data_IF_464122792698
#
_entry.id   IF_464122792698
#
_cell.length_a   1.000
_cell.length_b   1.000
_cell.length_c   1.000
_cell.angle_alpha   90.00
_cell.angle_beta   90.00
_cell.angle_gamma   90.00
#
_symmetry.space_group_name_H-M   'P 1'
#
loop_
_entity.id
_entity.type
_entity.pdbx_description
1 polymer ?
#
# COMPACT_ATOMS: atom_id res chain seq x y z
N UNK A 1 -21.70 0.51 14.29
CA UNK A 1 -20.73 0.61 16.04
C UNK A 1 -20.86 -0.71 16.49
N UNK A 2 -21.59 -1.62 16.08
CA UNK A 2 -21.70 -3.04 16.83
C UNK A 2 -20.55 -3.59 16.97
N UNK A 3 -18.91 -3.57 15.95
CA UNK A 3 -18.05 -3.67 15.68
C UNK A 3 -16.86 -4.21 16.67
N UNK A 4 -17.00 -2.61 16.93
CA UNK A 4 -15.96 -2.37 18.13
C UNK A 4 -15.99 -3.18 19.97
N UNK A 5 -17.17 -3.17 20.25
CA UNK A 5 -17.46 -3.87 21.48
C UNK A 5 -16.77 -4.76 21.89
N UNK A 6 -16.32 -5.49 20.71
CA UNK A 6 -15.59 -6.79 21.28
C UNK A 6 -13.90 -7.09 21.19
N UNK A 7 -13.30 -5.71 20.63
CA UNK A 7 -12.13 -5.34 20.32
C UNK A 7 -11.41 -5.31 21.18
N UNK A 8 -10.26 -5.78 21.67
CA UNK A 8 -9.22 -5.95 22.83
C UNK A 8 -8.80 -4.05 23.12
N UNK A 9 -8.69 -3.81 24.43
CA UNK A 9 -8.20 -2.55 24.66
C UNK A 9 -7.02 -1.94 24.23
N UNK A 10 -6.09 -3.60 23.92
CA UNK A 10 -4.22 -3.75 23.49
C UNK A 10 -4.34 -3.27 21.75
N UNK A 11 -5.31 -3.52 20.92
CA UNK A 11 -5.56 -3.63 19.17
C UNK A 11 -5.92 -1.89 19.18
N UNK A 12 -6.71 -1.74 20.22
CA UNK A 12 -6.98 -0.39 19.69
C UNK A 12 -5.76 0.72 20.03
N UNK A 13 -5.53 0.24 21.40
CA UNK A 13 -3.97 0.94 21.43
C UNK A 13 -3.06 1.04 20.37
N UNK A 14 -2.62 -0.21 20.11
CA UNK A 14 -1.54 -0.34 18.91
C UNK A 14 -2.20 0.71 17.66
N UNK A 15 -3.62 0.42 17.58
CA UNK A 15 -4.10 1.34 15.85
C UNK A 15 -3.96 2.46 16.68
N UNK A 16 -4.06 3.39 17.30
CA UNK A 16 -3.83 4.72 17.86
C UNK A 16 -2.57 4.78 17.45
N UNK A 17 -1.91 4.14 17.82
CA UNK A 17 -0.01 4.82 17.87
C UNK A 17 0.27 4.11 16.96
N UNK A 18 -0.26 3.73 16.06
CA UNK A 18 0.06 3.77 14.44
C UNK A 18 -0.31 4.93 13.55
N UNK A 19 -1.76 5.09 13.78
CA UNK A 19 -2.36 6.59 13.65
C UNK A 19 -1.56 7.64 13.42
N UNK A 20 -1.16 8.05 14.97
CA UNK A 20 0.03 9.10 15.28
C UNK A 20 1.17 8.70 14.70
N UNK A 21 2.38 7.62 14.07
CA UNK A 21 2.85 7.18 13.33
C UNK A 21 3.15 7.97 12.50
N UNK A 22 1.24 7.25 11.78
CA UNK A 22 1.02 7.86 10.11
C UNK A 22 1.29 9.71 10.35
N UNK A 23 0.91 10.29 11.21
CA UNK A 23 0.65 11.65 10.85
C UNK A 23 1.66 12.12 11.16
N UNK A 24 2.36 11.93 11.79
CA UNK A 24 4.51 12.25 11.48
C UNK A 24 4.73 11.96 10.29
N UNK A 25 4.11 11.29 9.62
CA UNK A 25 4.55 11.10 8.20
C UNK A 25 3.92 11.63 6.93
N UNK A 26 2.48 12.72 7.89
CA UNK A 26 1.55 13.11 6.70
C UNK A 26 1.00 12.84 6.40
N UNK A 27 0.40 11.42 6.43
CA UNK A 27 -0.64 10.25 6.30
C UNK A 27 -1.88 10.80 7.50
N UNK A 28 -2.65 11.53 7.14
CA UNK A 28 -3.73 11.95 7.73
C UNK A 28 -4.85 10.85 7.60
N UNK A 29 -5.43 10.14 8.54
CA UNK A 29 -6.32 9.24 8.65
C UNK A 29 -7.67 9.56 8.86
N UNK A 30 -8.59 9.15 8.30
CA UNK A 30 -9.71 9.27 9.46
C UNK A 30 -10.51 8.05 9.90
N UNK A 31 -11.53 8.72 10.68
CA UNK A 31 -11.97 7.85 11.83
C UNK A 31 -12.46 5.99 11.08
N UNK A 32 -13.10 6.81 9.75
CA UNK A 32 -13.52 4.93 9.04
C UNK A 32 -12.30 4.39 9.06
N UNK A 33 -11.12 5.05 8.23
CA UNK A 33 -9.68 4.62 8.31
C UNK A 33 -8.97 3.67 8.94
N UNK A 34 -9.11 4.01 10.54
CA UNK A 34 -9.23 3.65 11.85
C UNK A 34 -9.75 2.71 12.00
N UNK A 35 -11.12 2.35 12.46
CA UNK A 35 -11.58 1.38 12.20
C UNK A 35 -11.34 0.46 11.58
N UNK A 36 -11.10 1.12 10.29
CA UNK A 36 -10.53 -0.39 9.06
C UNK A 36 -9.18 -1.00 9.55
N UNK A 37 -7.96 0.11 9.76
CA UNK A 37 -6.98 -0.70 10.58
C UNK A 37 -7.10 -1.07 11.82
N UNK A 38 -8.02 -1.22 12.71
CA UNK A 38 -8.57 -1.79 14.24
C UNK A 38 -8.77 -3.44 13.60
N UNK A 39 -9.98 -3.52 12.78
CA UNK A 39 -10.76 -4.61 11.93
C UNK A 39 -9.26 -5.37 11.78
N UNK A 40 -8.75 -4.75 10.61
CA UNK A 40 -7.14 -5.38 10.05
C UNK A 40 -6.13 -6.19 11.11
N UNK A 41 -6.00 -5.07 11.81
CA UNK A 41 -5.05 -6.04 13.11
C UNK A 41 -5.90 -6.91 13.94
N UNK A 42 -6.43 -7.19 13.92
CA UNK A 42 -7.98 -7.96 14.97
C UNK A 42 -7.90 -9.40 14.17
N UNK A 43 -7.59 -9.21 12.71
CA UNK A 43 -7.67 -10.59 11.67
C UNK A 43 -6.39 -10.92 11.88
N UNK A 44 -4.97 -10.33 11.65
CA UNK A 44 -4.07 -10.52 11.79
C UNK A 44 -3.80 -11.47 13.08
N UNK A 45 -4.11 -10.81 14.01
CA UNK A 45 -3.89 -11.35 15.18
C UNK A 45 -4.62 -12.78 15.62
N UNK A 46 -5.85 -12.70 15.16
CA UNK A 46 -6.40 -14.03 14.68
C UNK A 46 -6.21 -15.36 13.72
N UNK A 47 -5.04 -14.58 12.43
CA UNK A 47 -4.45 -15.75 12.05
C UNK A 47 -3.29 -16.45 12.41
N UNK A 48 -2.48 -15.22 13.09
CA UNK A 48 -1.56 -15.99 13.72
C UNK A 48 -1.63 -17.06 14.87
N UNK A 49 -2.50 -16.88 15.53
CA UNK A 49 -3.25 -17.47 17.09
C UNK A 49 -3.39 -18.56 16.29
N UNK A 50 -4.25 -18.82 14.95
CA UNK A 50 -4.49 -19.80 14.21
C UNK A 50 -3.44 -20.91 13.13
N UNK A 51 -2.29 -20.17 13.30
CA UNK A 51 -0.98 -20.63 12.60
C UNK A 51 -1.56 -20.47 11.12
N UNK A 52 -1.88 -19.90 10.95
CA UNK A 52 -2.25 -19.51 9.30
C UNK A 52 -1.56 -18.01 9.07
N UNK A 53 -1.06 -18.50 7.69
CA UNK A 53 -0.27 -17.33 6.94
C UNK A 53 -1.00 -16.85 5.75
N UNK A 54 -1.21 -15.36 5.70
CA UNK A 54 -1.39 -14.99 4.34
C UNK A 54 -0.73 -14.11 3.32
N UNK A 55 0.18 -14.67 2.93
CA UNK A 55 1.14 -14.01 2.07
C UNK A 55 0.81 -13.09 1.06
N UNK A 56 1.54 -11.72 1.22
CA UNK A 56 1.29 -10.30 0.35
C UNK A 56 2.22 -10.31 -0.98
N UNK A 57 1.00 -11.03 -1.80
CA UNK A 57 1.99 -10.85 -2.97
C UNK A 57 2.32 -9.54 -3.92
N UNK A 58 2.06 -8.35 -3.51
CA UNK A 58 1.72 -7.23 -3.39
C UNK A 58 3.20 -6.74 -2.84
N UNK A 59 3.83 -7.38 -1.91
CA UNK A 59 4.55 -6.79 -0.79
C UNK A 59 5.47 -5.75 -1.71
N UNK A 60 6.63 -6.30 -2.60
CA UNK A 60 7.32 -5.36 -3.10
C UNK A 60 7.17 -4.25 -4.07
N UNK A 61 5.73 -4.59 -4.54
CA UNK A 61 5.22 -3.26 -5.38
C UNK A 61 4.70 -2.21 -4.90
N UNK A 62 4.18 -2.66 -3.35
CA UNK A 62 3.71 -1.76 -2.17
C UNK A 62 4.97 -1.42 -1.68
N UNK A 63 5.73 -1.62 -1.17
CA UNK A 63 7.09 -1.00 -0.66
C UNK A 63 7.76 -0.21 -2.00
N UNK A 64 7.47 -0.60 -3.08
CA UNK A 64 8.00 0.16 -4.14
C UNK A 64 7.43 1.53 -4.44
N UNK A 65 6.00 1.23 -4.29
CA UNK A 65 5.02 2.40 -5.08
C UNK A 65 4.36 3.75 -3.19
N UNK A 66 4.18 3.04 -2.59
CA UNK A 66 4.62 3.63 -1.28
C UNK A 66 5.42 3.20 0.14
N UNK A 67 6.55 4.22 -0.19
CA UNK A 67 7.63 3.60 0.67
C UNK A 67 7.64 4.48 2.16
N UNK A 68 6.60 5.43 2.37
CA UNK A 68 6.40 6.13 3.53
C UNK A 68 5.55 5.40 4.18
N UNK A 69 4.31 5.16 3.72
CA UNK A 69 2.99 4.05 4.28
C UNK A 69 3.63 2.55 4.65
N UNK A 70 5.13 2.39 3.96
CA UNK A 70 5.33 0.90 4.36
C UNK A 70 5.93 0.98 5.49
N UNK A 71 6.94 1.87 5.28
CA UNK A 71 7.54 2.45 6.26
C UNK A 71 6.58 2.80 7.71
N UNK A 72 5.82 3.08 7.72
CA UNK A 72 4.41 3.30 8.89
C UNK A 72 4.46 1.74 9.29
N UNK A 73 4.05 0.45 7.65
CA UNK A 73 3.61 -0.37 8.26
C UNK A 73 4.55 -1.16 8.87
N UNK A 74 5.82 -1.27 8.50
CA UNK A 74 6.97 -2.16 9.35
C UNK A 74 6.87 -1.35 11.03
N UNK A 75 6.79 -0.12 11.62
CA UNK A 75 6.64 0.31 12.62
C UNK A 75 5.10 0.00 13.38
N UNK A 76 4.26 -0.28 12.40
CA UNK A 76 3.27 -1.41 12.85
C UNK A 76 3.16 -2.48 13.63
N UNK A 77 3.90 -3.10 13.18
CA UNK A 77 5.02 -4.59 13.27
C UNK A 77 5.12 -4.44 14.92
N UNK A 78 6.16 -3.63 15.19
CA UNK A 78 6.48 -3.44 16.41
C UNK A 78 5.86 -2.91 17.52
N UNK A 79 4.84 -1.79 17.07
CA UNK A 79 3.46 -1.81 17.91
C UNK A 79 3.01 -2.37 18.29
N UNK A 80 2.00 -3.58 17.06
CA UNK A 80 1.65 -4.57 17.57
C UNK A 80 1.97 -5.39 18.05
N UNK A 81 3.28 -5.74 18.19
CA UNK A 81 4.24 -6.53 19.36
C UNK A 81 4.43 -6.08 20.72
N UNK A 82 4.44 -4.77 20.27
CA UNK A 82 4.85 -3.98 21.81
C UNK A 82 3.59 -4.14 22.93
N UNK A 83 1.89 -3.61 22.37
CA UNK A 83 0.84 -3.73 22.97
C UNK A 83 0.17 -5.08 22.90
N UNK A 84 0.53 -5.65 21.95
CA UNK A 84 -0.47 -7.14 21.48
C UNK A 84 0.77 -8.37 22.21
N UNK A 85 1.80 -8.24 22.49
CA UNK A 85 2.25 -9.52 22.37
C UNK A 85 2.71 -10.53 21.54
N UNK A 86 1.85 -10.14 19.96
CA UNK A 86 2.39 -11.08 18.96
C UNK A 86 3.60 -10.25 18.36
N UNK A 87 3.74 -11.51 17.68
CA UNK A 87 5.15 -10.94 16.24
C UNK A 87 4.01 -11.17 14.85
N UNK A 88 3.45 -9.94 14.37
CA UNK A 88 3.38 -9.95 13.13
C UNK A 88 4.46 -10.30 11.80
N UNK A 89 3.69 -11.20 11.10
CA UNK A 89 4.76 -11.29 9.79
C UNK A 89 5.13 -10.59 8.67
N UNK A 90 6.42 -10.03 8.26
CA UNK A 90 6.72 -9.14 7.36
C UNK A 90 5.74 -8.40 6.31
N UNK A 91 4.61 -9.52 6.02
CA UNK A 91 3.93 -9.32 4.62
C UNK A 91 2.61 -8.41 5.53
N UNK A 92 2.64 -8.24 6.55
CA UNK A 92 1.21 -7.63 7.38
C UNK A 92 1.73 -6.01 7.21
N UNK A 93 3.13 -5.75 6.96
CA UNK A 93 3.37 -4.36 7.19
C UNK A 93 3.11 -3.44 5.97
N UNK A 94 3.23 -4.16 4.36
CA UNK A 94 2.36 -4.24 3.49
C UNK A 94 0.97 -4.21 3.29
N UNK A 95 0.21 -5.16 3.78
CA UNK A 95 -1.18 -4.60 4.25
C UNK A 95 -1.31 -3.60 5.35
N UNK A 96 -0.76 -3.14 5.90
CA UNK A 96 -1.17 -2.13 6.67
C UNK A 96 -0.73 -1.23 5.55
N UNK A 97 0.28 -1.03 5.10
CA UNK A 97 0.95 0.37 3.99
C UNK A 97 -0.13 0.60 3.34
N UNK A 98 -1.17 -0.60 2.77
CA UNK A 98 -2.30 -0.38 1.53
C UNK A 98 -3.62 0.26 2.63
N UNK A 99 -3.74 -0.55 3.79
CA UNK A 99 -4.91 0.27 4.41
C UNK A 99 -4.60 1.71 4.87
N UNK A 100 -3.41 2.52 5.03
CA UNK A 100 -2.83 3.60 5.16
C UNK A 100 -3.51 4.47 3.97
N UNK A 101 -2.64 4.22 2.75
CA UNK A 101 -2.52 4.87 1.40
C UNK A 101 -4.56 5.11 1.22
N UNK A 102 -5.23 3.90 1.20
CA UNK A 102 -6.70 3.91 1.34
C UNK A 102 -7.71 4.28 2.46
N UNK A 103 -6.82 4.71 3.61
CA UNK A 103 -7.45 5.77 4.45
C UNK A 103 -7.30 6.93 4.15
N UNK A 104 -6.12 7.76 3.48
CA UNK A 104 -5.62 9.13 3.08
C UNK A 104 -6.77 9.61 1.85
N UNK A 105 -6.98 11.16 1.58
CA UNK A 105 -7.60 11.30 0.72
C UNK A 105 -7.78 11.23 -0.41
N UNK A 106 -6.67 10.57 -1.49
CA UNK A 106 -6.44 10.33 -2.92
C UNK A 106 -6.44 8.55 -2.79
N UNK A 107 -6.78 7.70 -1.61
CA UNK A 107 -6.16 6.51 -1.68
C UNK A 107 -6.56 5.14 -1.87
N UNK A 108 -8.40 5.93 -2.64
CA UNK A 108 -9.45 4.86 -2.96
C UNK A 108 -8.83 3.84 -4.08
N UNK A 109 -8.23 4.37 -4.71
CA UNK A 109 -7.49 3.58 -6.05
C UNK A 109 -6.02 2.58 -6.01
N UNK A 110 -5.88 2.91 -4.35
CA UNK A 110 -4.36 2.28 -4.34
C UNK A 110 -4.17 1.00 -4.67
N UNK A 111 -4.79 -0.09 -3.96
CA UNK A 111 -4.66 -0.95 -4.51
C UNK A 111 -5.37 -1.33 -6.01
N UNK A 112 -6.22 -0.84 -6.52
CA UNK A 112 -6.42 -0.95 -7.84
C UNK A 112 -4.97 -0.81 -8.62
N UNK A 113 -4.41 0.39 -8.37
CA UNK A 113 -3.21 0.77 -8.93
C UNK A 113 -1.68 -0.74 -8.69
N UNK A 114 -2.00 -0.86 -7.34
CA UNK A 114 -0.95 -2.06 -7.99
C UNK A 114 -1.06 -3.28 -8.28
N UNK A 115 -2.55 -3.39 -7.90
CA UNK A 115 -2.80 -4.92 -8.89
C UNK A 115 -2.51 -4.56 -10.83
N UNK A 116 -2.78 -3.22 -11.04
CA UNK A 116 -2.90 -2.62 -12.29
C UNK A 116 -0.81 -3.00 -12.63
N UNK A 117 -0.40 -2.33 -11.61
CA UNK A 117 0.63 -2.40 -11.99
C UNK A 117 1.60 -3.82 -11.87
N UNK A 118 0.91 -4.94 -11.55
CA UNK A 118 1.68 -6.03 -11.08
C UNK A 118 1.08 -6.82 -12.63
N UNK A 119 -0.57 -6.58 -13.29
CA UNK A 119 -0.59 -7.42 -14.19
C UNK A 119 -0.04 -6.91 -15.41
N UNK A 120 0.66 -5.76 -15.44
CA UNK A 120 0.79 -5.20 -16.64
C UNK A 120 2.46 -5.48 -16.45
N UNK A 121 2.72 -5.72 -15.49
CA UNK A 121 4.55 -6.76 -15.59
C UNK A 121 4.38 -7.83 -15.72
N UNK A 122 3.55 -8.73 -15.63
CA UNK A 122 3.63 -10.00 -16.36
C UNK A 122 2.84 -10.26 -17.43
N UNK A 123 2.61 -9.73 -17.81
CA UNK A 123 2.39 -9.56 -19.70
C UNK A 123 3.28 -9.65 -20.25
N UNK A 124 4.13 -8.17 -19.80
CA UNK A 124 5.38 -7.98 -20.32
C UNK A 124 6.30 -9.48 -20.40
N UNK A 125 6.27 -10.04 -18.76
CA UNK A 125 7.24 -11.25 -18.32
C UNK A 125 6.71 -12.29 -19.54
N UNK A 126 5.69 -12.24 -19.56
CA UNK A 126 4.67 -13.74 -20.79
C UNK A 126 5.24 -13.23 -21.94
N UNK A 127 4.90 -12.37 -23.29
CA UNK A 127 5.29 -12.06 -23.82
C UNK A 127 6.81 -11.97 -24.24
N UNK A 128 7.28 -11.28 -23.76
CA UNK A 128 8.57 -11.56 -24.00
C UNK A 128 10.16 -12.17 -23.39
N UNK A 129 9.27 -13.28 -22.36
CA UNK A 129 10.24 -13.99 -21.62
C UNK A 129 11.07 -13.55 -20.66
N UNK A 130 10.46 -12.17 -20.02
CA UNK A 130 11.61 -11.94 -19.00
C UNK A 130 11.66 -11.73 -17.94
N UNK A 131 12.12 -11.65 -16.88
CA UNK A 131 11.92 -11.25 -15.72
C UNK A 131 12.54 -9.84 -14.80
N UNK A 132 11.96 -9.18 -14.07
CA UNK A 132 12.07 -8.21 -13.45
C UNK A 132 13.03 -8.17 -12.50
N UNK A 133 14.19 -7.68 -12.34
CA UNK A 133 15.09 -7.62 -11.29
C UNK A 133 14.45 -6.17 -10.17
N UNK A 134 14.20 -6.81 -9.37
CA UNK A 134 13.50 -5.92 -8.20
C UNK A 134 14.03 -4.35 -7.74
N UNK A 135 15.34 -4.53 -7.88
CA UNK A 135 16.07 -3.15 -7.58
C UNK A 135 16.61 -2.41 -8.67
N UNK A 136 16.52 -3.41 -10.33
CA UNK A 136 17.24 -2.68 -10.96
C UNK A 136 16.35 -1.44 -11.21
N UNK A 137 17.36 -0.14 -11.85
CA UNK A 137 16.81 1.33 -12.25
C UNK A 137 15.78 1.22 -13.35
N UNK A 138 15.78 0.44 -14.27
CA UNK A 138 14.61 -0.17 -15.14
C UNK A 138 13.57 -0.45 -14.63
N UNK A 139 13.20 -1.05 -13.82
CA UNK A 139 12.40 -2.18 -13.07
C UNK A 139 11.47 -1.02 -11.96
N UNK A 140 12.36 -0.45 -11.81
CA UNK A 140 11.62 0.66 -10.86
C UNK A 140 11.28 1.92 -11.10
N UNK A 141 11.91 2.63 -12.77
CA UNK A 141 11.48 3.69 -13.43
C UNK A 141 10.33 3.14 -14.27
N UNK A 142 10.16 1.52 -14.79
CA UNK A 142 8.80 1.27 -15.21
C UNK A 142 7.65 1.40 -14.39
N UNK A 143 7.64 0.65 -12.89
CA UNK A 143 6.57 0.67 -11.80
C UNK A 143 6.45 2.19 -12.03
N UNK A 144 7.00 2.93 -11.27
CA UNK A 144 6.65 4.22 -11.43
C UNK A 144 6.11 4.85 -12.61
N UNK A 145 6.42 4.65 -13.94
CA UNK A 145 5.55 5.04 -15.06
C UNK A 145 4.24 4.69 -14.70
N UNK A 146 4.18 2.99 -14.83
CA UNK A 146 2.52 2.44 -14.62
C UNK A 146 2.05 2.79 -13.33
N UNK A 147 2.88 2.98 -12.44
CA UNK A 147 1.89 3.57 -11.22
C UNK A 147 1.04 5.17 -11.99
N UNK A 148 1.62 6.40 -12.74
CA UNK A 148 1.30 7.15 -12.88
C UNK A 148 0.06 6.58 -14.08
N UNK A 149 0.40 5.95 -15.06
CA UNK A 149 -0.69 5.85 -15.71
C UNK A 149 -2.14 5.00 -15.25
N UNK A 150 -1.68 4.15 -14.01
CA UNK A 150 -3.01 3.78 -13.71
C UNK A 150 -3.87 4.43 -13.15
N UNK A 151 -3.25 5.60 -12.31
CA UNK A 151 -3.79 6.75 -11.81
C UNK A 151 -4.69 7.36 -12.81
N UNK A 152 -3.96 7.65 -13.78
CA UNK A 152 -5.08 8.17 -14.94
C UNK A 152 -6.26 7.20 -15.81
N UNK A 153 -5.62 6.33 -15.88
CA UNK A 153 -6.95 4.90 -16.10
C UNK A 153 -7.76 5.10 -15.18
N UNK A 154 -7.41 4.85 -13.98
CA UNK A 154 -8.61 4.41 -13.20
C UNK A 154 -9.34 5.49 -12.54
N UNK A 155 -9.26 7.01 -12.91
CA UNK A 155 -9.84 7.83 -12.74
C UNK A 155 -10.73 8.51 -13.52
N UNK A 156 -10.18 7.65 -14.66
CA UNK A 156 -10.70 8.68 -16.26
C UNK A 156 -10.04 9.82 -16.56
N UNK A 157 -8.88 10.32 -15.95
CA UNK A 157 -8.16 11.39 -16.35
C UNK A 157 -7.77 11.23 -17.92
N UNK A 158 -8.30 11.80 -19.26
CA UNK A 158 -7.91 11.84 -20.60
C UNK A 158 -6.25 12.78 -20.13
N UNK A 159 -5.06 12.05 -20.55
CA UNK A 159 -4.13 12.78 -20.82
C UNK A 159 -3.97 14.07 -21.61
N UNK A 160 -3.37 15.39 -20.85
CA UNK A 160 -3.61 16.46 -21.51
C UNK A 160 -2.29 16.85 -22.06
N UNK A 161 -2.23 16.94 -23.37
CA UNK A 161 -0.73 17.20 -24.07
C UNK A 161 -0.14 18.49 -23.82
N UNK A 162 -0.09 19.09 -22.59
CA UNK A 162 0.85 20.36 -22.27
C UNK A 162 2.18 20.66 -22.66
N UNK A 163 1.87 21.04 -23.77
CA UNK A 163 3.57 21.33 -24.01
C UNK A 163 4.11 20.23 -24.81
N UNK A 164 3.94 19.10 -25.67
CA UNK A 164 4.56 18.33 -26.20
C UNK A 164 4.77 19.01 -28.13
N UNK A 165 3.70 19.25 -28.58
CA UNK A 165 3.43 20.18 -29.60
C UNK A 165 4.53 21.36 -29.86
N UNK A 166 4.75 21.97 -28.87
CA UNK A 166 6.00 23.36 -28.71
C UNK A 166 7.25 22.94 -28.87
N UNK A 167 7.10 21.61 -28.61
CA UNK A 167 8.81 21.08 -28.64
C UNK A 167 8.99 20.26 -29.72
N UNK A 168 8.04 19.61 -30.51
CA UNK A 168 8.42 18.77 -32.15
C UNK A 168 8.21 20.47 -32.88
N UNK A 169 7.92 21.48 -32.27
CA UNK A 169 7.51 22.86 -33.54
C UNK A 169 9.41 23.29 -33.60
N UNK A 170 10.16 23.17 -32.50
CA UNK A 170 11.64 23.43 -32.08
C UNK A 170 12.41 22.99 -32.90
N UNK A 171 12.40 21.06 -32.93
CA UNK A 171 13.14 19.92 -33.75
C UNK A 171 13.29 20.27 -35.10
N UNK A 172 11.77 20.98 -36.02
CA UNK A 172 11.97 20.95 -37.08
C UNK A 172 12.07 22.35 -38.02
#
# INVERSE_FOLDING_TARGET
LKMLDNVPPQVMQAAERISLAAEEQGILLSSKSTISLVDHISFALERVEKGTFLPNLMLSETRMLYPKEYAVGQRALELVRQFCGVQLPEDEAGYIALHLVAGAADGALAYDTVKFVMAVKEIICDTYHCTFEKESLETIRLTVHLKFLAARILRHTPWQDAGLESMYTVLL
#
